data_IF_427168560514
#
_entry.id   IF_427168560514
#
_cell.length_a   1.000
_cell.length_b   1.000
_cell.length_c   1.000
_cell.angle_alpha   90.00
_cell.angle_beta   90.00
_cell.angle_gamma   90.00
#
_symmetry.space_group_name_H-M   'P 1'
#
loop_
_entity.id
_entity.type
_entity.pdbx_description
1 polymer ?
#
# COMPACT_ATOMS: atom_id res chain seq x y z
N UNK A 1 -2.56 -9.15 15.28
CA UNK A 1 -3.60 -9.21 14.84
C UNK A 1 -3.62 -9.16 13.65
N UNK A 2 -3.02 -8.07 13.16
CA UNK A 2 -3.27 -7.78 11.47
C UNK A 2 -1.78 -8.91 10.68
N UNK A 3 -1.04 -8.98 11.56
CA UNK A 3 -0.17 -10.67 10.44
C UNK A 3 -0.83 -11.81 10.63
N UNK A 4 -2.16 -12.00 11.57
CA UNK A 4 -2.68 -13.36 11.46
C UNK A 4 -4.06 -13.01 10.63
N UNK A 5 -4.37 -11.78 10.45
CA UNK A 5 -5.28 -11.62 9.50
C UNK A 5 -5.17 -11.57 7.96
N UNK A 6 -3.29 -11.89 8.26
CA UNK A 6 -3.02 -11.85 6.70
C UNK A 6 -2.51 -13.12 6.42
N UNK A 7 -2.43 -13.75 6.81
CA UNK A 7 -2.14 -14.85 6.65
C UNK A 7 -3.07 -16.24 6.68
N UNK A 8 -4.03 -15.88 7.23
CA UNK A 8 -5.31 -16.96 7.08
C UNK A 8 -6.00 -16.87 5.83
N UNK A 9 -6.31 -15.26 5.38
CA UNK A 9 -6.49 -15.54 4.14
C UNK A 9 -5.67 -16.03 2.78
N UNK A 10 -4.34 -15.75 3.33
CA UNK A 10 -2.88 -15.73 2.43
C UNK A 10 -3.10 -17.69 2.32
N UNK A 11 -3.00 -18.21 3.54
CA UNK A 11 -2.77 -19.63 3.37
C UNK A 11 -4.26 -20.28 3.01
N UNK A 12 -5.82 -19.86 2.87
CA UNK A 12 -6.48 -20.38 2.18
C UNK A 12 -6.72 -19.83 0.95
N UNK A 13 -6.16 -19.23 0.48
CA UNK A 13 -6.10 -18.34 -1.07
C UNK A 13 -5.12 -19.38 -1.67
N UNK A 14 -3.89 -19.50 -1.24
CA UNK A 14 -3.58 -20.50 -1.63
C UNK A 14 -3.53 -22.26 -1.71
N UNK A 15 -3.98 -22.64 -0.57
CA UNK A 15 -4.70 -23.71 -0.79
C UNK A 15 -5.84 -24.27 -1.88
N UNK A 16 -6.50 -22.89 -1.66
CA UNK A 16 -7.40 -23.13 -2.68
C UNK A 16 -7.16 -23.02 -4.80
N UNK A 17 -6.32 -21.52 -4.46
CA UNK A 17 -5.29 -21.73 -5.76
C UNK A 17 -4.58 -22.71 -6.14
N UNK A 18 -4.00 -23.75 -5.00
CA UNK A 18 -3.47 -25.05 -5.76
C UNK A 18 -4.28 -26.00 -5.78
N UNK A 19 -5.69 -26.33 -5.12
CA UNK A 19 -6.95 -27.47 -5.67
C UNK A 19 -7.48 -27.33 -7.42
N UNK A 20 -7.54 -25.95 -7.52
CA UNK A 20 -7.75 -25.61 -9.03
C UNK A 20 -6.83 -25.30 -10.01
N UNK A 21 -5.96 -24.69 -9.49
CA UNK A 21 -4.75 -24.21 -10.73
C UNK A 21 -3.90 -25.53 -10.93
N UNK A 22 -4.51 -26.86 -11.18
CA UNK A 22 -3.60 -28.23 -11.06
C UNK A 22 -2.55 -27.75 -12.49
N UNK A 23 -2.50 -26.99 -13.56
CA UNK A 23 -2.01 -26.61 -15.14
C UNK A 23 -1.30 -25.94 -15.56
N UNK A 24 -1.45 -24.64 -14.02
CA UNK A 24 -1.18 -23.46 -14.16
C UNK A 24 -2.02 -22.84 -15.43
N UNK A 25 -1.87 -21.39 -15.44
CA UNK A 25 -2.59 -20.26 -16.45
C UNK A 25 -1.38 -20.36 -17.63
N UNK A 26 -1.44 -21.62 -18.64
CA UNK A 26 -0.86 -21.78 -20.04
C UNK A 26 0.13 -20.65 -19.74
N UNK A 27 -0.32 -19.55 -20.27
CA UNK A 27 0.22 -18.55 -20.80
C UNK A 27 1.33 -17.52 -20.07
N UNK A 28 1.05 -17.58 -18.58
CA UNK A 28 1.54 -17.43 -17.65
C UNK A 28 3.34 -17.61 -17.56
N UNK A 29 4.03 -16.45 -17.86
CA UNK A 29 5.42 -16.86 -17.36
C UNK A 29 5.96 -17.01 -16.16
N UNK A 30 5.07 -16.85 -15.08
CA UNK A 30 5.66 -17.17 -13.72
C UNK A 30 4.82 -19.02 -13.32
N UNK A 31 5.70 -19.13 -12.53
CA UNK A 31 5.80 -20.57 -11.40
C UNK A 31 4.38 -20.43 -11.17
N UNK A 32 3.92 -22.45 -11.42
CA UNK A 32 2.69 -22.15 -10.72
C UNK A 32 2.25 -22.24 -9.04
N UNK A 33 3.58 -22.36 -8.74
CA UNK A 33 3.65 -22.10 -7.59
C UNK A 33 3.08 -20.14 -6.41
N UNK A 34 4.02 -19.37 -7.83
CA UNK A 34 4.04 -18.36 -7.50
C UNK A 34 2.43 -17.60 -8.22
N UNK A 35 2.37 -18.10 -9.15
CA UNK A 35 0.33 -17.76 -9.16
C UNK A 35 0.22 -18.09 -8.16
N UNK A 36 -0.28 -19.48 -7.24
CA UNK A 36 -0.59 -19.59 -6.33
C UNK A 36 -0.93 -18.60 -5.01
N UNK A 37 0.49 -18.65 -5.01
CA UNK A 37 1.09 -17.42 -3.84
C UNK A 37 0.09 -15.73 -4.13
N UNK A 38 0.21 -15.32 -5.43
CA UNK A 38 -0.10 -14.53 -5.74
C UNK A 38 -1.69 -14.23 -5.90
N UNK A 39 -2.67 -15.38 -5.85
CA UNK A 39 -3.59 -15.40 -5.70
C UNK A 39 -4.07 -15.27 -4.38
N UNK A 40 -3.51 -16.09 -2.96
CA UNK A 40 -3.11 -15.72 -1.76
C UNK A 40 -3.31 -14.44 -1.38
N UNK A 41 -2.35 -14.05 -1.76
CA UNK A 41 -2.46 -12.21 -1.73
C UNK A 41 -3.15 -11.51 -2.35
N UNK A 42 -4.08 -11.49 -3.03
CA UNK A 42 -5.07 -10.98 -3.69
C UNK A 42 -6.08 -10.70 -2.94
N UNK A 43 -6.39 -12.55 -1.84
CA UNK A 43 -7.26 -12.66 -1.01
C UNK A 43 -7.35 -11.97 0.31
N UNK A 44 -5.77 -11.52 0.72
CA UNK A 44 -5.81 -10.42 1.61
C UNK A 44 -6.69 -9.19 2.25
N UNK A 45 -6.63 -8.50 0.43
CA UNK A 45 -7.13 -7.40 0.64
C UNK A 45 -8.61 -6.78 1.30
N UNK A 46 -8.39 -6.53 2.21
CA UNK A 46 -9.42 -6.17 2.86
C UNK A 46 -9.85 -4.67 2.65
N UNK A 47 -11.53 -4.39 2.59
CA UNK A 47 -11.54 -3.01 2.61
C UNK A 47 -11.74 -2.25 4.43
N UNK A 48 -10.64 -1.21 3.91
CA UNK A 48 -10.88 -0.35 5.69
C UNK A 48 -11.87 0.46 5.67
N UNK A 49 -12.12 1.20 4.50
CA UNK A 49 -13.37 1.93 4.41
C UNK A 49 -14.61 1.50 4.91
N UNK A 50 -15.24 0.11 4.46
CA UNK A 50 -16.27 -0.80 4.74
C UNK A 50 -16.06 -1.06 6.59
N UNK A 51 -14.99 -0.63 7.20
CA UNK A 51 -14.75 -1.69 8.03
C UNK A 51 -14.88 0.17 9.23
N UNK A 52 -14.31 1.24 8.57
CA UNK A 52 -14.61 2.17 9.23
C UNK A 52 -15.69 3.07 9.37
N UNK A 53 -17.08 2.95 8.05
CA UNK A 53 -18.20 2.85 8.32
C UNK A 53 -19.30 1.90 8.88
N UNK A 54 -18.65 1.00 9.04
CA UNK A 54 -19.77 0.01 9.89
C UNK A 54 -19.20 0.26 11.58
N UNK A 55 -18.03 0.57 12.12
CA UNK A 55 -17.48 0.94 13.39
C UNK A 55 -17.77 2.59 13.79
N UNK A 56 -18.17 3.17 12.83
CA UNK A 56 -18.92 4.90 12.38
C UNK A 56 -20.22 4.23 12.95
N UNK A 57 -21.14 3.59 12.43
CA UNK A 57 -22.69 3.37 12.74
C UNK A 57 -23.10 2.90 14.09
N UNK A 58 -21.71 2.18 14.21
CA UNK A 58 -22.06 1.46 15.59
C UNK A 58 -21.62 2.55 16.42
N UNK A 59 -21.16 3.59 16.27
CA UNK A 59 -20.99 4.51 17.31
C UNK A 59 -19.25 3.77 17.99
N UNK A 60 -18.70 3.02 17.46
CA UNK A 60 -17.65 1.84 18.38
C UNK A 60 -16.10 2.32 17.70
N UNK A 61 -16.47 3.22 16.78
CA UNK A 61 -14.53 3.89 15.95
C UNK A 61 -13.84 4.61 17.33
N UNK A 62 -13.92 5.38 17.95
CA UNK A 62 -13.58 6.01 18.87
C UNK A 62 -12.86 5.24 20.05
N UNK A 63 -13.30 3.73 20.23
CA UNK A 63 -13.13 2.64 21.20
C UNK A 63 -11.98 2.05 21.18
N UNK A 64 -11.16 1.42 22.62
CA UNK A 64 -9.83 0.25 22.10
C UNK A 64 -9.87 -0.47 21.20
N UNK A 65 -10.99 -1.19 20.82
CA UNK A 65 -11.08 -2.24 19.88
C UNK A 65 -11.56 -1.52 18.41
N UNK A 66 -12.07 -0.35 18.08
CA UNK A 66 -12.30 0.02 17.00
C UNK A 66 -10.36 0.75 16.52
N UNK A 67 -10.12 1.36 17.61
CA UNK A 67 -8.56 1.51 17.08
C UNK A 67 -7.77 0.52 16.77
N UNK A 68 -7.60 -0.46 17.28
CA UNK A 68 -7.04 -1.95 17.41
C UNK A 68 -7.53 -2.46 15.82
N UNK A 69 -8.63 -2.30 15.73
CA UNK A 69 -9.39 -3.21 13.96
C UNK A 69 -8.47 -2.31 13.18
N UNK A 70 -8.55 -0.46 13.46
CA UNK A 70 -8.72 0.58 12.03
C UNK A 70 -6.92 -0.07 12.17
N UNK A 71 -6.15 0.42 13.16
CA UNK A 71 -4.50 0.17 13.01
C UNK A 71 -4.23 -1.38 12.44
N UNK A 72 -4.43 -2.40 13.13
CA UNK A 72 -4.26 -3.37 12.04
C UNK A 72 -4.78 -3.33 10.96
N UNK A 73 -6.23 -3.05 10.52
CA UNK A 73 -6.60 -2.95 8.99
C UNK A 73 -5.01 -2.21 8.05
N UNK A 74 -4.33 -0.73 8.71
CA UNK A 74 -3.44 -0.10 8.06
C UNK A 74 -2.27 -0.87 7.69
N UNK A 75 -2.05 -1.23 8.97
CA UNK A 75 -0.43 -2.56 9.04
C UNK A 75 -1.07 -3.46 7.68
N UNK A 76 -2.09 -3.96 7.74
CA UNK A 76 -2.51 -5.05 6.77
C UNK A 76 -1.95 -4.85 5.22
N UNK A 77 -2.32 -3.34 5.39
CA UNK A 77 -2.48 -3.02 3.87
C UNK A 77 -1.11 -2.63 3.32
N UNK A 78 -0.09 -1.98 4.21
CA UNK A 78 0.89 -1.88 3.81
C UNK A 78 1.72 -3.40 3.71
N UNK A 79 1.44 -4.47 4.64
CA UNK A 79 2.06 -5.71 4.18
C UNK A 79 1.75 -6.01 2.94
N UNK A 80 0.37 -5.92 2.57
CA UNK A 80 -0.12 -6.47 0.95
C UNK A 80 0.67 -5.83 0.31
N UNK A 81 0.77 -4.52 0.43
CA UNK A 81 1.21 -3.56 -1.12
C UNK A 81 2.85 -4.33 -1.01
N UNK A 82 3.71 -4.56 0.36
CA UNK A 82 5.11 -5.14 0.52
C UNK A 82 5.13 -6.67 -0.13
N UNK A 83 4.19 -7.66 0.36
CA UNK A 83 3.71 -9.01 -0.45
C UNK A 83 4.25 -8.93 -1.98
N UNK A 84 2.48 -8.05 -2.42
CA UNK A 84 2.33 -8.31 -3.94
C UNK A 84 3.79 -7.56 -4.39
N UNK A 85 4.35 -6.60 -4.12
CA UNK A 85 5.44 -6.00 -5.08
C UNK A 85 7.08 -7.00 -5.19
N UNK A 86 7.34 -7.38 -3.84
CA UNK A 86 7.73 -9.34 -3.93
C UNK A 86 7.95 -9.91 -4.80
N UNK A 87 6.03 -10.08 -4.81
CA UNK A 87 5.96 -11.02 -5.77
C UNK A 87 5.93 -10.90 -7.33
N UNK A 88 5.36 -9.95 -7.56
CA UNK A 88 5.67 -9.45 -8.82
C UNK A 88 7.03 -9.14 -9.66
N UNK A 89 8.10 -8.82 -8.89
CA UNK A 89 9.33 -8.74 -8.90
C UNK A 89 9.62 -9.61 -8.87
N UNK A 90 9.68 -10.99 -8.41
CA UNK A 90 9.82 -12.42 -8.31
C UNK A 90 9.84 -13.19 -9.63
N UNK A 91 8.50 -12.51 -10.01
CA UNK A 91 8.35 -13.00 -11.60
C UNK A 91 9.14 -12.67 -12.91
N UNK A 92 10.31 -11.33 -12.67
CA UNK A 92 10.77 -11.12 -13.39
C UNK A 92 12.50 -11.84 -12.80
N UNK A 93 12.72 -13.11 -14.15
CA UNK A 93 14.06 -13.70 -13.95
C UNK A 93 15.37 -13.61 -13.79
N UNK A 94 15.43 -12.09 -13.74
CA UNK A 94 17.23 -11.22 -13.15
C UNK A 94 17.13 -10.51 -12.85
N UNK A 95 15.91 -10.61 -11.43
CA UNK A 95 15.71 -9.55 -9.79
C UNK A 95 16.39 -10.44 -8.83
N UNK A 96 17.68 -10.03 -8.11
CA UNK A 96 17.71 -11.21 -6.89
C UNK A 96 16.50 -10.06 -6.01
N UNK A 97 15.89 -10.92 -5.02
CA UNK A 97 14.95 -10.85 -3.80
C UNK A 97 15.41 -9.54 -3.21
N UNK A 98 16.89 -9.65 -3.04
CA UNK A 98 17.68 -8.41 -1.55
C UNK A 98 17.97 -7.20 -2.77
N UNK A 99 17.83 -6.81 -4.18
CA UNK A 99 17.64 -5.83 -4.56
C UNK A 99 16.56 -5.16 -4.55
N UNK A 100 15.28 -6.16 -4.80
CA UNK A 100 13.88 -5.60 -4.36
C UNK A 100 14.04 -5.40 -3.29
N UNK A 101 14.20 -5.57 -1.87
CA UNK A 101 13.90 -5.33 -0.65
C UNK A 101 14.64 -4.55 -0.54
N UNK A 102 15.49 -3.97 -0.60
CA UNK A 102 16.82 -2.53 -0.59
C UNK A 102 15.66 -1.55 -1.64
N UNK A 103 15.59 -2.02 -2.69
CA UNK A 103 14.73 -0.30 -3.64
C UNK A 103 13.16 -0.30 -2.41
N UNK A 104 12.49 -1.08 -2.01
CA UNK A 104 11.44 -1.40 -1.00
C UNK A 104 11.94 0.06 0.48
N UNK A 105 12.82 -0.28 0.82
CA UNK A 105 13.31 0.29 2.02
C UNK A 105 14.01 1.74 1.32
N UNK A 106 14.80 1.57 0.39
CA UNK A 106 15.22 3.04 -0.04
C UNK A 106 14.11 4.14 -0.64
N UNK A 107 13.39 3.51 -1.16
CA UNK A 107 11.79 3.94 -1.61
C UNK A 107 11.29 4.60 -0.64
N UNK A 108 10.97 3.89 0.68
CA UNK A 108 9.87 4.46 2.27
C UNK A 108 10.96 5.53 2.34
N UNK A 109 12.33 5.69 2.11
CA UNK A 109 13.32 6.62 2.91
C UNK A 109 12.82 7.81 2.09
N UNK A 110 13.23 7.94 1.03
CA UNK A 110 12.95 8.97 -0.23
C UNK A 110 11.86 9.39 -0.19
N UNK A 111 10.93 8.73 -0.19
CA UNK A 111 9.14 8.81 0.02
C UNK A 111 9.01 9.75 1.05
N UNK A 112 9.03 9.24 2.14
CA UNK A 112 9.20 9.71 3.61
C UNK A 112 10.02 11.37 3.75
N UNK A 113 11.51 11.43 2.68
CA UNK A 113 11.68 12.49 2.78
C UNK A 113 11.06 13.57 1.98
N UNK A 114 10.81 13.10 0.83
CA UNK A 114 9.75 13.83 -0.25
C UNK A 114 8.60 14.62 0.05
N UNK A 115 8.23 13.55 0.96
CA UNK A 115 6.57 13.86 1.78
C UNK A 115 6.90 14.89 2.98
N UNK A 116 8.02 14.59 3.70
CA UNK A 116 8.42 15.51 4.55
C UNK A 116 9.02 17.41 3.84
N UNK A 117 9.59 16.86 2.88
CA UNK A 117 9.78 18.53 2.43
C UNK A 117 8.42 19.18 1.57
N UNK A 118 7.58 18.77 1.30
CA UNK A 118 6.36 18.79 0.33
C UNK A 118 5.43 19.58 1.63
N UNK A 119 5.28 18.63 2.70
CA UNK A 119 4.44 19.03 4.06
C UNK A 119 5.46 20.64 4.19
N UNK A 120 6.14 20.52 4.74
CA UNK A 120 6.94 22.01 5.39
C UNK A 120 6.52 23.26 3.97
N UNK A 121 6.67 22.48 2.57
CA UNK A 121 6.46 23.38 1.59
C UNK A 121 5.62 24.63 1.57
N UNK A 122 4.38 23.08 1.61
CA UNK A 122 2.67 23.56 1.70
C UNK A 122 2.47 24.16 2.95
N UNK A 123 3.22 23.95 4.52
CA UNK A 123 2.64 24.63 5.56
C UNK A 123 3.20 25.98 5.07
N UNK A 124 4.70 26.67 4.73
CA UNK A 124 4.96 27.46 4.35
C UNK A 124 4.14 28.39 3.60
N UNK A 125 3.68 27.84 2.22
CA UNK A 125 2.99 28.69 1.46
C UNK A 125 1.46 28.79 2.05
N UNK A 126 0.80 28.04 2.59
CA UNK A 126 -0.59 28.30 3.34
C UNK A 126 -0.14 29.45 4.40
N UNK A 127 0.88 29.76 5.16
CA UNK A 127 0.55 30.77 5.95
C UNK A 127 1.33 32.01 5.16
N UNK A 128 1.85 31.79 4.14
CA UNK A 128 2.66 33.33 3.26
C UNK A 128 1.34 33.90 2.02
N UNK A 129 0.55 32.80 1.78
CA UNK A 129 -0.30 33.36 0.69
C UNK A 129 -1.72 33.19 0.82
N UNK A 130 -2.09 32.95 2.21
CA UNK A 130 -3.61 32.44 2.35
C UNK A 130 -4.33 31.42 0.81
N UNK A 131 -3.64 30.85 1.45
CA UNK A 131 -3.40 29.44 -0.24
C UNK A 131 -4.78 28.52 -0.15
N UNK A 132 -5.86 28.90 -1.31
CA UNK A 132 -6.99 28.13 -1.13
C UNK A 132 -7.29 26.56 -1.10
N UNK A 133 -8.34 26.25 -0.48
CA UNK A 133 -9.07 25.08 -0.68
C UNK A 133 -8.33 23.85 -1.61
N UNK A 134 -8.42 25.02 -2.76
CA UNK A 134 -8.82 24.23 -4.27
C UNK A 134 -7.43 24.13 -4.62
N UNK A 135 -6.49 25.19 -4.28
CA UNK A 135 -5.13 24.74 -4.67
C UNK A 135 -4.34 23.66 -3.91
N UNK A 136 -5.08 23.91 -2.80
CA UNK A 136 -4.31 22.94 -2.19
C UNK A 136 -4.39 21.38 -2.15
N UNK A 137 -5.47 20.99 -2.74
CA UNK A 137 -6.43 19.82 -3.39
C UNK A 137 -5.61 19.29 -4.37
N UNK A 138 -5.22 20.29 -5.21
CA UNK A 138 -4.84 20.24 -6.83
C UNK A 138 -3.26 19.75 -6.48
N UNK A 139 -2.32 20.47 -6.08
CA UNK A 139 -1.26 20.16 -5.53
C UNK A 139 -0.84 18.74 -4.73
N UNK A 140 -1.90 18.29 -3.89
CA UNK A 140 -1.95 17.42 -3.22
C UNK A 140 -2.36 15.78 -4.01
N UNK A 141 -3.00 16.04 -4.91
CA UNK A 141 -3.16 15.29 -5.91
C UNK A 141 -2.01 15.00 -7.49
N UNK A 142 -1.47 16.31 -7.42
CA UNK A 142 -0.10 16.10 -8.18
C UNK A 142 1.18 15.22 -7.44
N UNK A 143 1.28 15.89 -6.24
CA UNK A 143 1.98 14.95 -5.56
C UNK A 143 1.84 13.46 -5.91
N UNK A 144 0.81 13.11 -5.08
CA UNK A 144 0.10 11.54 -5.15
C UNK A 144 0.88 10.97 -6.60
N UNK A 145 0.20 11.61 -7.38
CA UNK A 145 0.63 11.06 -8.71
C UNK A 145 1.85 11.05 -9.36
N UNK A 146 3.26 11.67 -8.82
CA UNK A 146 4.60 11.88 -8.73
C UNK A 146 5.11 11.07 -7.89
N UNK A 147 4.63 11.20 -6.85
CA UNK A 147 5.49 9.64 -5.98
C UNK A 147 4.56 8.52 -6.52
N UNK A 148 3.49 8.17 -6.66
CA UNK A 148 2.81 7.16 -7.71
C UNK A 148 4.28 6.65 -8.83
N UNK A 149 4.35 7.60 -9.50
CA UNK A 149 5.30 7.18 -10.56
C UNK A 149 6.18 7.13 -10.74
N UNK A 150 6.98 7.90 -9.05
CA UNK A 150 8.24 7.57 -8.88
C UNK A 150 8.89 6.12 -8.14
N UNK A 151 7.63 6.04 -7.75
CA UNK A 151 7.75 4.69 -6.67
C UNK A 151 7.66 3.27 -7.66
N UNK A 152 6.80 3.00 -9.05
CA UNK A 152 7.06 2.23 -10.30
C UNK A 152 8.64 2.25 -10.68
N UNK A 153 8.18 3.47 -11.74
CA UNK A 153 9.48 3.63 -12.35
C UNK A 153 10.99 3.49 -11.86
N UNK A 154 11.12 4.34 -10.48
CA UNK A 154 12.51 4.30 -10.20
C UNK A 154 13.08 3.18 -9.69
N UNK A 155 11.72 2.75 -8.31
CA UNK A 155 12.17 1.71 -7.38
C UNK A 155 11.32 0.72 -7.67
N UNK A 156 10.84 0.66 -9.03
CA UNK A 156 9.64 -0.52 -9.04
C UNK A 156 9.33 -1.39 -8.05
N UNK A 157 8.31 -0.60 -7.56
CA UNK A 157 7.89 -0.87 -6.30
C UNK A 157 6.29 -0.10 -6.83
N UNK A 158 5.21 -1.08 -6.49
CA UNK A 158 3.71 -0.76 -6.70
C UNK A 158 2.99 0.67 -6.86
N UNK A 159 3.25 1.14 -7.91
CA UNK A 159 2.50 2.75 -7.59
C UNK A 159 1.57 2.72 -7.03
N UNK A 160 0.55 1.86 -6.15
CA UNK A 160 -0.44 2.24 -5.43
C UNK A 160 0.53 2.45 -3.38
N UNK A 161 1.31 2.04 -3.54
CA UNK A 161 2.59 2.29 -2.32
C UNK A 161 2.82 3.80 -2.36
N UNK A 162 3.25 4.61 -3.69
CA UNK A 162 3.53 5.58 -3.69
C UNK A 162 2.19 6.37 -3.56
N UNK A 163 1.14 6.38 -4.10
CA UNK A 163 -0.09 6.86 -3.39
C UNK A 163 -0.51 6.84 -1.69
N UNK A 164 -0.30 5.89 -1.54
CA UNK A 164 -0.28 5.41 0.17
C UNK A 164 0.37 6.23 0.71
N UNK A 165 1.88 5.87 0.20
CA UNK A 165 2.40 6.78 1.17
C UNK A 165 2.35 8.89 1.15
N UNK A 166 2.00 9.21 0.25
CA UNK A 166 1.80 10.35 -0.07
C UNK A 166 0.74 10.69 1.00
N UNK A 167 -0.48 10.00 0.64
CA UNK A 167 -1.78 9.97 1.60
C UNK A 167 -1.20 10.29 3.03
N UNK A 168 -0.26 9.67 3.14
CA UNK A 168 -0.15 9.14 4.96
C UNK A 168 0.66 10.59 5.17
N UNK A 169 1.23 11.37 3.82
CA UNK A 169 2.30 12.24 4.50
C UNK A 169 1.44 14.01 4.62
N UNK A 170 0.18 13.59 3.94
CA UNK A 170 -0.89 14.86 3.65
C UNK A 170 -1.69 14.39 4.84
N UNK A 171 -1.83 13.30 5.63
CA UNK A 171 -2.66 13.25 6.73
C UNK A 171 -2.27 13.75 7.80
N UNK A 172 -1.13 14.50 8.05
CA UNK A 172 -0.40 14.58 8.56
C UNK A 172 0.15 16.60 8.72
N UNK A 173 -0.11 16.79 7.70
CA UNK A 173 -0.40 18.52 7.35
C UNK A 173 -1.34 18.98 8.27
N UNK A 174 -1.14 20.10 9.10
CA UNK A 174 -1.96 20.70 9.60
C UNK A 174 -3.04 21.44 8.93
N UNK A 175 -4.45 21.54 8.85
CA UNK A 175 -5.28 22.28 7.96
C UNK A 175 -5.30 23.66 8.62
#
# INVERSE_FOLDING_TARGET
>A
IAILGMIIPLAGGFALASIFNKGGISDAAAAPLLQNIFIGIILTATSVSITVETLKELGKLNTRAGNAILGAAIIDDILGVIALTVVTSSTSTDVSIGLVLIKIVLFFIVGGFAGFLFSRAMEHSMNRYNMDLRRFVVLSFVFCLLLSFCAEHFFGVADITGAFMAGLVLSNTPR
#
